data_IF_502383376527
#
_entry.id   IF_502383376527
#
_cell.length_a   1.000
_cell.length_b   1.000
_cell.length_c   1.000
_cell.angle_alpha   90.00
_cell.angle_beta   90.00
_cell.angle_gamma   90.00
#
_symmetry.space_group_name_H-M   'P 1'
#
loop_
_entity.id
_entity.type
_entity.pdbx_description
1 polymer ?
#
# COMPACT_ATOMS: atom_id res chain seq x y z
N UNK A 1 -19.56 15.08 -10.73
CA UNK A 1 -19.17 15.51 -9.84
C UNK A 1 -18.62 14.39 -8.85
N UNK A 2 -19.21 13.30 -8.75
CA UNK A 2 -18.43 11.84 -7.77
C UNK A 2 -17.27 11.46 -8.38
N UNK A 3 -17.89 11.06 -10.13
CA UNK A 3 -16.60 10.68 -11.13
C UNK A 3 -15.12 11.98 -10.98
N UNK A 4 -15.57 13.04 -10.84
CA UNK A 4 -14.55 13.90 -11.04
C UNK A 4 -13.81 13.79 -9.77
N UNK A 5 -14.29 14.00 -8.61
CA UNK A 5 -13.75 13.57 -7.34
C UNK A 5 -12.70 12.34 -7.31
N UNK A 6 -13.38 11.74 -7.74
CA UNK A 6 -12.62 10.02 -7.20
C UNK A 6 -11.47 10.55 -8.63
N UNK A 7 -11.31 11.27 -9.61
CA UNK A 7 -10.18 11.11 -10.48
C UNK A 7 -8.99 12.85 -10.27
N UNK A 8 -9.66 13.04 -9.54
CA UNK A 8 -9.04 14.11 -8.19
C UNK A 8 -7.69 13.63 -7.48
N UNK A 9 -8.54 12.77 -6.73
CA UNK A 9 -7.60 12.05 -5.46
C UNK A 9 -6.95 11.44 -6.24
N UNK A 10 -7.01 10.58 -7.35
CA UNK A 10 -6.00 9.25 -7.81
C UNK A 10 -4.85 10.26 -8.15
N UNK A 11 -4.65 11.52 -9.09
CA UNK A 11 -3.99 12.49 -9.64
C UNK A 11 -3.08 12.98 -8.47
N UNK A 12 -3.84 13.19 -7.44
CA UNK A 12 -3.08 13.69 -6.22
C UNK A 12 -2.21 12.47 -5.47
N UNK A 13 -2.95 11.21 -5.40
CA UNK A 13 -2.49 9.69 -4.68
C UNK A 13 -0.70 9.75 -6.11
N UNK A 14 -1.18 9.85 -7.41
CA UNK A 14 -0.11 9.29 -8.29
C UNK A 14 0.82 10.62 -8.20
N UNK A 15 0.66 12.19 -8.00
CA UNK A 15 1.66 13.24 -7.77
C UNK A 15 2.97 12.33 -6.65
N UNK A 16 2.04 12.04 -5.33
CA UNK A 16 2.71 12.33 -4.45
C UNK A 16 3.55 10.65 -4.26
N UNK A 17 2.82 9.56 -5.30
CA UNK A 17 3.88 8.82 -5.14
C UNK A 17 4.81 8.77 -5.84
N UNK A 18 4.87 9.46 -7.28
CA UNK A 18 6.19 9.80 -7.96
C UNK A 18 7.01 10.50 -7.01
N UNK A 19 6.76 11.69 -6.62
CA UNK A 19 7.49 12.45 -5.79
C UNK A 19 8.41 11.58 -4.22
N UNK A 20 7.95 10.38 -3.99
CA UNK A 20 8.19 9.29 -3.04
C UNK A 20 9.37 8.25 -4.35
N UNK A 21 8.86 8.25 -5.05
CA UNK A 21 9.71 7.33 -5.98
C UNK A 21 11.44 8.08 -6.36
N UNK A 22 11.00 9.58 -6.98
CA UNK A 22 12.48 10.20 -7.11
C UNK A 22 13.17 10.34 -6.29
N UNK A 23 13.01 10.61 -4.97
CA UNK A 23 13.20 10.81 -3.78
C UNK A 23 13.81 9.49 -3.24
N UNK A 24 13.46 8.29 -3.69
CA UNK A 24 14.33 7.04 -2.87
C UNK A 24 14.74 6.52 -4.49
N UNK A 25 15.34 6.82 -5.73
CA UNK A 25 15.31 6.27 -6.70
C UNK A 25 14.39 5.09 -7.52
N UNK A 26 13.27 5.04 -7.36
CA UNK A 26 12.20 3.71 -8.08
C UNK A 26 12.26 4.92 -9.22
N UNK A 27 11.89 4.10 -10.26
CA UNK A 27 11.52 4.63 -11.75
C UNK A 27 9.88 4.51 -11.60
N UNK A 28 8.99 5.88 -12.12
CA UNK A 28 7.46 5.65 -12.37
C UNK A 28 7.19 4.29 -13.08
N UNK A 29 7.66 3.70 -13.54
CA UNK A 29 7.42 2.09 -14.05
C UNK A 29 6.76 0.84 -12.97
N UNK A 30 7.34 1.33 -11.66
CA UNK A 30 7.65 0.51 -10.33
C UNK A 30 6.29 1.11 -9.54
N UNK A 31 5.83 2.12 -10.00
CA UNK A 31 5.04 3.08 -9.06
C UNK A 31 3.48 2.74 -9.80
N UNK A 32 2.96 1.88 -8.38
CA UNK A 32 1.12 1.59 -9.22
C UNK A 32 0.57 2.39 -7.95
N UNK A 33 -0.61 3.64 -8.48
CA UNK A 33 -1.78 3.50 -8.00
C UNK A 33 -2.78 2.95 -8.32
N UNK A 34 -3.51 2.17 -7.83
CA UNK A 34 -4.73 1.71 -7.76
C UNK A 34 -5.80 2.11 -7.12
N UNK A 35 -7.48 2.23 -8.07
CA UNK A 35 -8.60 2.13 -7.19
C UNK A 35 -9.08 0.82 -6.84
N UNK A 36 -9.78 0.70 -5.91
CA UNK A 36 -10.60 -0.46 -5.32
C UNK A 36 -10.34 -0.61 -4.12
N UNK A 37 -10.57 -2.14 -3.66
CA UNK A 37 -9.98 -2.28 -2.53
C UNK A 37 -8.24 -2.75 -2.12
N UNK A 38 -8.00 -1.71 -1.51
CA UNK A 38 -6.77 -2.26 -0.81
C UNK A 38 -5.83 -3.47 -0.83
N UNK A 39 -6.98 -4.49 0.37
CA UNK A 39 -6.23 -5.76 -0.19
C UNK A 39 -6.25 -6.23 -1.38
N UNK A 40 -7.22 -6.39 -2.02
CA UNK A 40 -7.60 -6.97 -3.40
C UNK A 40 -6.52 -6.20 -4.16
N UNK A 41 -6.10 -5.22 -4.16
CA UNK A 41 -5.01 -4.45 -5.33
C UNK A 41 -3.97 -4.64 -4.71
N UNK A 42 -3.65 -4.85 -3.51
CA UNK A 42 -1.76 -5.61 -2.89
C UNK A 42 -1.55 -6.70 -3.48
N UNK A 43 -3.45 -7.89 -3.76
CA UNK A 43 -2.50 -9.28 -3.71
C UNK A 43 -2.52 -9.48 -4.92
N UNK A 44 -3.09 -8.48 -6.00
CA UNK A 44 -3.33 -8.83 -7.61
C UNK A 44 -1.92 -8.17 -8.07
N UNK A 45 -1.66 -7.10 -7.68
CA UNK A 45 -0.22 -7.00 -7.95
C UNK A 45 0.64 -7.59 -7.66
N UNK A 46 0.89 -8.29 -6.27
CA UNK A 46 2.19 -9.09 -5.96
C UNK A 46 1.88 -10.04 -6.47
N UNK A 47 0.84 -10.55 -7.01
CA UNK A 47 0.76 -12.04 -7.87
C UNK A 47 1.17 -11.52 -9.27
N UNK A 48 0.62 -10.54 -9.74
CA UNK A 48 0.69 -10.11 -11.39
C UNK A 48 2.34 -9.88 -11.66
N UNK A 49 2.80 -9.39 -10.49
CA UNK A 49 4.80 -9.41 -11.07
C UNK A 49 5.37 -10.14 -10.09
N UNK A 50 4.44 -11.55 -9.45
CA UNK A 50 5.39 -12.27 -9.01
C UNK A 50 6.23 -11.83 -7.87
N UNK A 51 5.82 -10.60 -7.12
CA UNK A 51 7.00 -9.96 -5.78
C UNK A 51 6.87 -11.11 -4.53
N UNK A 52 8.42 -11.57 -4.17
CA UNK A 52 8.53 -12.23 -3.12
C UNK A 52 8.65 -12.02 -2.09
N UNK A 53 8.30 -10.63 -1.51
CA UNK A 53 7.89 -9.99 -0.09
C UNK A 53 7.53 -8.72 0.04
N UNK A 54 6.50 -8.77 0.43
CA UNK A 54 5.40 -7.18 0.93
C UNK A 54 6.26 -6.58 2.21
N UNK A 55 6.19 -5.29 1.95
CA UNK A 55 6.20 -4.29 2.78
C UNK A 55 5.57 -3.45 3.35
N UNK A 56 5.03 -4.01 4.57
CA UNK A 56 3.59 -3.01 4.84
C UNK A 56 4.25 -2.29 6.32
N UNK A 57 3.47 -1.04 6.45
CA UNK A 57 3.33 -0.21 7.44
C UNK A 57 2.44 -0.36 8.38
N UNK A 58 2.93 -0.93 9.58
CA UNK A 58 1.74 -1.19 11.17
C UNK A 58 1.72 -0.42 11.95
N UNK A 59 0.53 0.47 12.33
CA UNK A 59 0.28 1.46 13.21
C UNK A 59 -0.18 0.88 14.53
N UNK A 60 -0.11 0.97 15.55
CA UNK A 60 -0.93 0.73 16.52
C UNK A 60 -1.16 1.89 17.05
N UNK A 61 -2.81 2.03 17.17
CA UNK A 61 -2.93 3.15 18.19
C UNK A 61 -3.24 2.49 19.71
N UNK A 62 -2.91 3.60 20.43
CA UNK A 62 -2.69 3.31 21.76
C UNK A 62 -3.43 1.91 22.66
N UNK A 63 -2.89 1.24 23.44
CA UNK A 63 -3.21 0.01 23.96
C UNK A 63 -3.29 -1.29 23.88
N UNK A 64 -3.17 -2.16 24.19
CA UNK A 64 -3.33 -3.89 24.36
C UNK A 64 -4.06 -4.43 22.87
N UNK A 65 -4.61 -3.27 22.48
CA UNK A 65 -5.51 -4.27 21.14
C UNK A 65 -4.47 -3.31 19.91
N UNK A 66 -4.52 -3.94 18.84
CA UNK A 66 -4.06 -3.88 17.75
C UNK A 66 -2.46 -3.71 17.17
N UNK A 67 -1.53 -4.93 17.70
CA UNK A 67 0.08 -4.77 17.04
C UNK A 67 0.29 -4.72 15.14
N UNK A 68 -1.05 -5.10 14.81
CA UNK A 68 -1.43 -4.99 13.16
C UNK A 68 -2.59 -3.85 12.88
N UNK A 69 -2.49 -2.61 11.86
CA UNK A 69 -3.41 -2.16 11.65
C UNK A 69 -4.12 -2.68 10.51
N UNK A 70 -5.53 -2.51 9.96
CA UNK A 70 -6.70 -3.41 9.28
C UNK A 70 -5.59 -3.44 7.75
N UNK A 71 -5.39 -2.77 7.16
CA UNK A 71 -4.07 -3.26 5.91
C UNK A 71 -3.47 -4.35 6.38
N UNK A 72 -2.63 -3.88 7.10
CA UNK A 72 -1.02 -4.95 7.47
C UNK A 72 -1.86 -6.37 7.57
N UNK A 73 -3.02 -5.90 8.37
CA UNK A 73 -3.71 -7.92 8.72
C UNK A 73 -4.37 -8.03 7.77
N UNK A 74 -5.06 -6.92 7.06
CA UNK A 74 -5.30 -7.79 5.90
C UNK A 74 -4.20 -8.36 4.68
N UNK A 75 -2.96 -7.84 4.10
CA UNK A 75 -2.59 -8.24 3.47
C UNK A 75 -1.55 -9.55 4.34
N UNK A 76 -1.48 -9.84 5.03
CA UNK A 76 -0.59 -10.44 5.79
C UNK A 76 -1.57 -11.81 5.87
N UNK A 77 -3.04 -11.75 5.65
CA UNK A 77 -3.50 -13.26 5.77
C UNK A 77 -4.02 -13.53 4.12
N UNK A 78 -3.73 -12.90 2.85
CA UNK A 78 -3.37 -12.87 2.07
C UNK A 78 -2.54 -12.91 0.72
N UNK A 79 -1.37 -12.88 1.40
CA UNK A 79 0.06 -12.22 0.83
C UNK A 79 0.22 -13.46 0.08
N UNK A 80 0.69 -13.79 -1.49
CA UNK A 80 1.31 -15.05 -2.08
C UNK A 80 3.05 -15.18 -1.76
N UNK A 81 3.36 -14.23 -0.83
CA UNK A 81 4.85 -14.29 -0.34
C UNK A 81 4.89 -13.59 1.10
N UNK A 82 6.39 -14.12 1.30
CA UNK A 82 6.53 -12.92 2.62
C UNK A 82 6.40 -11.39 2.81
N UNK A 83 5.72 -11.30 4.19
CA UNK A 83 5.57 -9.94 4.66
C UNK A 83 5.85 -9.65 5.84
N UNK A 84 6.45 -8.38 5.38
CA UNK A 84 7.48 -7.38 6.62
C UNK A 84 6.60 -6.19 7.20
N UNK A 85 6.37 -6.79 8.15
CA UNK A 85 5.41 -5.66 8.62
C UNK A 85 6.46 -4.79 10.13
N UNK A 86 6.42 -3.55 9.18
CA UNK A 86 7.59 -2.27 10.28
C UNK A 86 6.23 -1.50 11.07
N UNK A 87 6.81 -1.27 12.35
CA UNK A 87 6.31 -0.56 13.27
C UNK A 87 6.73 0.96 12.86
N UNK A 88 5.53 1.20 12.40
CA UNK A 88 5.94 3.06 11.99
C UNK A 88 5.85 3.18 13.46
N UNK A 89 6.21 4.85 13.87
CA UNK A 89 6.46 5.52 15.01
C UNK A 89 5.58 6.81 14.62
N UNK A 90 4.46 7.21 15.27
CA UNK A 90 3.87 8.91 14.86
C UNK A 90 5.05 9.89 15.49
#
# INVERSE_FOLDING_TARGET
QELELDQELLTLADKRLKELGEKYGIPDSECFVSQGSTRREILRVAQQHGVDLIVVGSHGREGIQLLLGSTANAVLHGAPCDVLAVRVRD
#
